data_IF_076159408142
#
_entry.id   IF_076159408142
#
_cell.length_a   1.000
_cell.length_b   1.000
_cell.length_c   1.000
_cell.angle_alpha   90.00
_cell.angle_beta   90.00
_cell.angle_gamma   90.00
#
_symmetry.space_group_name_H-M   'P 1'
#
loop_
_entity.id
_entity.type
_entity.pdbx_description
1 polymer ?
#
# COMPACT_ATOMS: atom_id res chain seq x y z
N UNK A 1 22.87 7.27 -7.46
CA UNK A 1 21.54 7.65 -7.92
C UNK A 1 21.15 8.86 -7.53
N UNK A 2 21.16 9.92 -7.83
CA UNK A 2 20.29 11.14 -7.40
C UNK A 2 19.48 11.28 -8.00
N UNK A 3 18.50 11.44 -7.41
CA UNK A 3 17.07 11.91 -7.78
C UNK A 3 16.56 13.86 -7.44
N UNK A 4 16.68 14.89 -8.64
CA UNK A 4 16.22 15.84 -8.56
C UNK A 4 14.96 15.94 -8.28
N UNK A 5 14.51 16.42 -7.02
CA UNK A 5 12.86 16.99 -7.57
C UNK A 5 12.85 18.36 -7.31
N UNK A 6 12.31 19.18 -8.03
CA UNK A 6 12.33 20.49 -8.17
C UNK A 6 11.05 20.48 -6.73
N UNK A 7 11.56 21.75 -5.88
CA UNK A 7 10.91 22.23 -4.53
C UNK A 7 10.49 21.00 -2.97
N UNK A 8 11.28 21.45 -2.47
CA UNK A 8 11.18 21.17 -1.01
C UNK A 8 10.45 19.82 -0.62
N UNK A 9 11.12 18.97 -1.11
CA UNK A 9 10.57 17.58 -0.69
C UNK A 9 11.22 16.46 0.21
N UNK A 10 10.99 16.17 1.28
CA UNK A 10 11.37 15.42 2.48
C UNK A 10 11.38 13.74 2.00
N UNK A 11 12.56 13.62 1.29
CA UNK A 11 12.22 12.43 0.52
C UNK A 11 13.44 10.82 1.54
N UNK A 12 12.84 9.65 2.15
CA UNK A 12 13.42 9.22 2.70
C UNK A 12 13.75 7.90 1.68
N UNK A 13 15.71 8.18 1.20
CA UNK A 13 16.33 6.84 0.82
C UNK A 13 16.64 6.24 1.68
N UNK A 14 16.63 4.21 1.29
CA UNK A 14 17.24 3.33 1.51
C UNK A 14 18.41 3.70 0.84
N UNK A 15 20.01 3.57 1.13
CA UNK A 15 21.02 3.53 0.60
C UNK A 15 21.45 1.95 0.52
N UNK A 16 21.21 1.38 -0.52
CA UNK A 16 21.57 0.09 -0.87
C UNK A 16 23.23 0.01 -1.34
N UNK A 17 24.00 -0.30 -0.92
CA UNK A 17 25.59 -0.43 -1.71
C UNK A 17 26.14 -1.81 -1.99
N UNK A 18 25.60 -2.03 -3.10
CA UNK A 18 25.90 -3.50 -3.53
C UNK A 18 26.98 -3.55 -4.14
N UNK A 19 28.09 -4.92 -4.13
CA UNK A 19 29.03 -4.94 -5.07
C UNK A 19 29.08 -5.03 -6.76
N UNK A 20 29.89 -4.60 -7.38
CA UNK A 20 29.56 -4.74 -8.91
C UNK A 20 29.44 -6.22 -9.13
N UNK A 21 29.55 -6.92 -8.57
CA UNK A 21 29.10 -8.70 -9.01
C UNK A 21 27.84 -8.75 -8.89
N UNK A 22 26.81 -7.87 -8.29
CA UNK A 22 25.43 -8.20 -8.18
C UNK A 22 24.36 -6.89 -8.99
N UNK A 23 24.31 -7.25 -9.83
CA UNK A 23 23.87 -6.51 -10.64
C UNK A 23 22.41 -5.73 -10.50
N UNK A 24 21.53 -7.27 -9.54
CA UNK A 24 20.31 -7.20 -9.73
C UNK A 24 20.23 -6.63 -8.59
N UNK A 25 19.07 -6.01 -8.35
CA UNK A 25 18.60 -5.42 -6.98
C UNK A 25 16.78 -4.66 -6.86
N UNK A 26 16.30 -5.00 -6.09
CA UNK A 26 14.89 -3.89 -5.89
C UNK A 26 15.09 -3.02 -4.65
N UNK A 27 14.56 -1.55 -4.73
CA UNK A 27 14.58 -0.71 -3.74
C UNK A 27 13.17 0.25 -4.10
N UNK A 28 12.83 -0.07 -2.62
CA UNK A 28 11.31 0.30 -2.64
C UNK A 28 11.85 2.40 -1.91
N UNK A 29 10.73 2.75 -2.93
CA UNK A 29 11.07 4.29 -2.89
C UNK A 29 9.43 4.88 -2.31
N UNK A 30 9.39 5.84 -1.24
CA UNK A 30 8.31 6.35 -1.04
C UNK A 30 8.80 7.66 -1.21
N UNK A 31 7.97 8.38 -1.89
CA UNK A 31 7.86 9.87 -1.93
C UNK A 31 6.86 10.81 -0.98
N UNK A 32 6.95 10.88 -0.12
CA UNK A 32 6.09 11.70 0.97
C UNK A 32 5.75 13.18 0.70
N UNK A 33 4.75 13.80 0.83
CA UNK A 33 4.39 14.91 0.28
C UNK A 33 3.41 15.21 1.09
N UNK A 34 3.31 16.04 2.26
CA UNK A 34 2.24 16.89 2.79
C UNK A 34 1.89 17.80 2.27
N UNK A 35 2.08 18.26 1.26
CA UNK A 35 1.87 20.08 0.30
C UNK A 35 1.90 19.76 -0.93
N UNK A 36 2.69 18.96 -1.82
CA UNK A 36 2.33 18.18 -3.19
C UNK A 36 0.58 18.55 -3.66
N UNK A 37 0.22 20.23 -4.47
CA UNK A 37 -0.83 19.62 -4.91
C UNK A 37 -0.11 20.24 -6.18
N UNK A 38 -0.55 19.26 -7.20
CA UNK A 38 -0.06 19.08 -8.60
C UNK A 38 0.48 18.17 -9.14
N UNK A 39 1.49 18.34 -10.62
CA UNK A 39 2.10 17.24 -10.89
C UNK A 39 3.44 17.29 -10.46
N UNK A 40 4.29 15.69 -10.30
CA UNK A 40 5.33 15.92 -9.83
C UNK A 40 6.33 14.96 -11.21
N UNK A 41 7.53 15.46 -11.52
CA UNK A 41 7.84 15.03 -12.56
C UNK A 41 9.11 14.70 -11.50
N UNK A 42 9.57 13.21 -12.15
CA UNK A 42 10.65 12.43 -11.28
C UNK A 42 11.50 12.52 -12.42
N UNK A 43 12.88 12.82 -12.56
CA UNK A 43 14.06 12.55 -13.78
C UNK A 43 15.08 11.96 -12.58
N UNK A 44 15.42 11.26 -13.84
CA UNK A 44 16.66 10.67 -13.10
C UNK A 44 17.86 11.54 -13.51
N UNK A 45 19.26 11.40 -12.87
CA UNK A 45 20.62 12.09 -13.09
C UNK A 45 21.33 10.94 -12.64
N UNK A 46 21.85 10.45 -13.87
CA UNK A 46 23.80 9.60 -13.59
C UNK A 46 24.82 10.17 -13.72
N UNK A 47 25.77 9.95 -12.84
CA UNK A 47 27.26 10.05 -13.66
C UNK A 47 28.06 9.28 -13.75
N UNK A 48 28.37 9.03 -14.96
CA UNK A 48 28.81 8.36 -15.97
C UNK A 48 28.08 7.30 -16.81
N UNK A 49 28.56 6.07 -17.25
CA UNK A 49 28.00 5.28 -17.73
C UNK A 49 27.63 4.09 -17.43
N UNK A 50 26.29 4.03 -17.68
CA UNK A 50 25.69 2.87 -16.91
C UNK A 50 26.24 1.62 -18.24
N UNK A 51 26.57 0.04 -17.27
CA UNK A 51 26.85 -1.31 -18.15
C UNK A 51 25.72 -1.48 -19.34
N UNK A 52 26.26 -1.47 -20.42
CA UNK A 52 25.42 -1.70 -21.59
C UNK A 52 24.08 -2.82 -21.63
N UNK A 53 24.31 -4.11 -20.15
CA UNK A 53 23.49 -5.15 -20.23
C UNK A 53 22.51 -4.78 -19.11
N UNK A 54 23.13 -3.48 -18.20
CA UNK A 54 22.09 -3.37 -17.47
C UNK A 54 20.33 -2.44 -17.71
N UNK A 55 19.45 -3.18 -16.89
CA UNK A 55 18.24 -2.52 -17.21
C UNK A 55 17.69 -1.95 -16.14
N UNK A 56 17.16 -1.15 -16.63
CA UNK A 56 16.12 -0.49 -15.16
C UNK A 56 14.79 0.35 -15.54
N UNK A 57 14.02 -0.51 -14.38
CA UNK A 57 12.38 -0.15 -14.37
C UNK A 57 12.22 0.46 -13.10
N UNK A 58 11.40 1.20 -13.65
CA UNK A 58 10.31 1.86 -12.14
C UNK A 58 8.79 1.86 -12.47
N UNK A 59 8.42 0.90 -11.34
CA UNK A 59 6.96 0.44 -10.84
C UNK A 59 5.92 1.56 -10.00
N UNK A 60 5.28 1.91 -10.60
CA UNK A 60 4.43 2.29 -10.57
C UNK A 60 3.76 1.90 -9.31
N UNK A 61 3.48 1.54 -8.17
CA UNK A 61 2.67 0.77 -7.24
C UNK A 61 1.13 1.52 -7.14
N UNK A 62 0.83 2.53 -7.66
CA UNK A 62 -0.27 3.22 -7.47
C UNK A 62 -1.20 2.91 -8.89
N UNK A 63 -0.27 3.32 -9.45
CA UNK A 63 -1.31 3.34 -11.16
C UNK A 63 -0.52 1.92 -11.92
N UNK A 64 -0.19 1.34 -11.06
CA UNK A 64 -0.28 -0.29 -11.93
C UNK A 64 0.64 -0.35 -12.96
N UNK A 65 1.51 0.84 -13.24
CA UNK A 65 2.23 1.02 -14.05
C UNK A 65 3.88 0.49 -14.07
N UNK A 66 4.39 -0.03 -15.33
CA UNK A 66 5.78 0.03 -15.79
C UNK A 66 6.57 0.87 -16.14
N UNK A 67 7.50 1.67 -16.24
CA UNK A 67 8.39 2.94 -16.60
C UNK A 67 9.71 2.06 -17.21
N UNK A 68 9.68 1.34 -18.10
CA UNK A 68 11.39 1.01 -18.64
C UNK A 68 12.13 1.83 -18.92
N UNK A 69 11.97 2.65 -19.31
CA UNK A 69 12.42 3.83 -20.15
C UNK A 69 12.26 5.26 -19.43
N UNK A 70 11.96 5.13 -17.97
CA UNK A 70 12.03 6.51 -17.01
C UNK A 70 13.42 7.23 -17.29
N UNK A 71 14.78 6.11 -17.03
CA UNK A 71 16.01 6.96 -17.24
C UNK A 71 16.03 8.44 -18.23
N UNK A 72 15.55 8.23 -19.66
CA UNK A 72 15.49 8.85 -20.20
C UNK A 72 14.13 9.98 -20.59
N UNK A 73 13.36 9.43 -19.93
CA UNK A 73 12.35 10.34 -20.36
C UNK A 73 11.40 10.90 -19.20
N UNK A 74 12.19 10.51 -18.14
CA UNK A 74 11.16 10.76 -16.58
C UNK A 74 9.56 10.02 -16.71
N UNK A 75 9.56 10.39 -15.47
CA UNK A 75 8.06 10.30 -15.48
C UNK A 75 7.30 11.21 -14.40
N UNK A 76 6.25 11.32 -15.33
CA UNK A 76 4.95 12.38 -14.63
C UNK A 76 3.70 11.87 -13.40
N UNK A 77 4.30 12.00 -12.50
CA UNK A 77 2.65 11.54 -11.75
C UNK A 77 1.88 12.38 -11.39
N UNK A 78 0.39 12.81 -12.08
CA UNK A 78 -0.61 13.72 -12.12
C UNK A 78 -1.49 13.84 -10.61
N UNK A 79 -1.65 13.19 -9.67
CA UNK A 79 -2.10 13.20 -8.45
C UNK A 79 -1.34 12.56 -7.62
N UNK A 80 -0.35 13.61 -6.67
CA UNK A 80 -0.06 13.46 -5.31
C UNK A 80 -1.44 13.40 -4.64
N UNK A 81 -1.53 11.70 -4.16
CA UNK A 81 -2.35 11.48 -2.68
C UNK A 81 -2.01 11.76 -1.65
N UNK A 82 -2.51 12.77 -0.18
CA UNK A 82 -1.60 12.92 0.79
C UNK A 82 -1.12 12.24 1.57
N UNK A 83 -1.20 10.75 1.04
CA UNK A 83 -0.30 9.87 2.15
C UNK A 83 0.89 9.41 1.61
N UNK A 84 1.71 10.00 0.41
CA UNK A 84 3.03 9.92 -0.26
C UNK A 84 2.27 8.87 -1.15
N UNK A 85 3.70 8.39 -2.09
CA UNK A 85 3.39 8.06 -3.38
C UNK A 85 4.89 6.87 -3.26
N UNK A 86 4.25 5.26 -3.20
CA UNK A 86 5.34 4.17 -3.45
C UNK A 86 5.67 3.34 -4.60
N UNK A 87 6.84 3.81 -5.01
CA UNK A 87 7.57 3.33 -6.24
C UNK A 87 8.60 2.59 -6.10
N UNK A 88 8.75 1.04 -6.87
CA UNK A 88 9.81 0.10 -7.04
C UNK A 88 11.10 0.66 -7.84
N UNK A 89 12.16 1.46 -7.51
CA UNK A 89 13.35 0.86 -8.64
C UNK A 89 13.68 -0.43 -8.65
N UNK A 90 13.57 -1.27 -10.01
CA UNK A 90 14.44 -2.13 -10.35
C UNK A 90 15.43 -1.91 -11.36
N UNK A 91 16.42 -2.49 -10.55
CA UNK A 91 17.90 -2.55 -11.92
C UNK A 91 18.47 -4.19 -11.64
N UNK A 92 18.89 -4.29 -12.90
CA UNK A 92 19.84 -5.72 -13.18
C UNK A 92 19.30 -6.40 -14.83
N UNK A 93 19.88 -7.89 -14.67
CA UNK A 93 19.69 -8.15 -16.60
C UNK A 93 18.40 -7.49 -16.89
N UNK A 94 17.84 -7.90 -17.89
CA UNK A 94 16.76 -7.64 -18.79
C UNK A 94 15.69 -8.81 -18.10
N UNK A 95 15.73 -10.31 -18.22
CA UNK A 95 15.26 -11.10 -17.51
C UNK A 95 15.13 -10.78 -16.21
N UNK A 96 15.19 -10.52 -15.03
CA UNK A 96 15.53 -9.98 -13.73
C UNK A 96 14.35 -9.17 -14.00
N UNK A 97 14.69 -8.18 -14.05
CA UNK A 97 14.03 -6.46 -14.29
C UNK A 97 12.33 -6.93 -15.05
N UNK A 98 12.18 -7.84 -16.03
CA UNK A 98 11.16 -8.08 -16.57
C UNK A 98 10.39 -8.70 -15.59
N UNK A 99 10.92 -10.05 -14.86
CA UNK A 99 9.79 -11.10 -13.93
C UNK A 99 9.76 -10.12 -12.63
N UNK A 100 10.73 -9.05 -12.12
CA UNK A 100 10.55 -8.66 -11.41
C UNK A 100 9.44 -7.48 -11.21
N UNK A 101 8.97 -6.68 -12.00
CA UNK A 101 8.41 -6.04 -12.35
C UNK A 101 6.91 -6.37 -12.78
N UNK A 102 6.81 -7.77 -13.21
CA UNK A 102 5.26 -8.41 -13.53
C UNK A 102 4.95 -9.11 -11.99
N UNK A 103 5.78 -9.56 -11.22
CA UNK A 103 5.79 -10.03 -10.36
C UNK A 103 5.28 -9.07 -8.67
N UNK A 104 5.62 -8.13 -8.44
CA UNK A 104 5.36 -6.90 -7.93
C UNK A 104 4.02 -6.26 -7.94
N UNK A 105 3.99 -6.34 -9.34
CA UNK A 105 2.49 -5.89 -10.01
C UNK A 105 1.63 -6.88 -9.84
N UNK A 106 1.79 -8.28 -9.58
CA UNK A 106 0.95 -9.28 -9.22
C UNK A 106 0.45 -9.40 -7.51
N UNK A 107 1.55 -9.14 -6.64
CA UNK A 107 1.31 -9.07 -5.73
C UNK A 107 0.64 -8.02 -5.01
N UNK A 108 0.36 -6.96 -5.59
CA UNK A 108 -0.85 -6.12 -5.23
C UNK A 108 -1.77 -6.45 -5.09
N UNK A 109 -2.91 -6.28 -3.99
CA UNK A 109 -4.13 -6.46 -4.78
C UNK A 109 -4.61 -5.17 -6.02
N UNK A 110 -5.37 -5.70 -6.77
CA UNK A 110 -6.61 -4.66 -7.63
C UNK A 110 -7.38 -4.18 -7.28
N UNK A 111 -7.80 -4.55 -6.41
CA UNK A 111 -9.12 -3.98 -5.88
C UNK A 111 -9.25 -3.60 -3.93
N UNK A 112 -9.81 -2.83 -3.54
CA UNK A 112 -10.05 -2.20 -2.48
C UNK A 112 -11.05 -3.23 -1.70
N UNK A 113 -10.78 -4.65 -1.23
CA UNK A 113 -11.37 -5.45 -0.75
C UNK A 113 -12.17 -5.43 0.98
N UNK A 114 -13.40 -5.94 1.37
CA UNK A 114 -13.20 -6.39 2.45
C UNK A 114 -13.80 -8.33 2.82
N UNK A 115 -13.13 -8.82 2.79
CA UNK A 115 -13.97 -10.26 3.17
C UNK A 115 -14.58 -10.86 3.87
N UNK A 116 -15.52 -11.34 4.10
CA UNK A 116 -16.76 -12.11 5.26
C UNK A 116 -15.77 -12.29 6.20
N UNK A 117 -16.13 -12.11 7.49
CA UNK A 117 -15.42 -12.69 8.66
C UNK A 117 -14.93 -14.15 8.97
N UNK A 118 -14.19 -14.69 9.40
CA UNK A 118 -14.20 -15.95 9.51
C UNK A 118 -13.75 -15.97 10.85
N UNK A 119 -14.48 -17.15 11.35
CA UNK A 119 -15.67 -18.03 11.68
C UNK A 119 -16.87 -16.85 11.59
N UNK A 120 -18.00 -17.37 10.54
CA UNK A 120 -19.30 -16.27 10.84
C UNK A 120 -20.24 -17.58 10.90
N UNK A 121 -21.34 -17.62 11.64
CA UNK A 121 -21.29 -16.42 12.90
C UNK A 121 -19.84 -16.88 14.01
N UNK A 122 -19.86 -16.63 15.11
CA UNK A 122 -18.05 -16.54 15.76
C UNK A 122 -18.39 -16.72 17.12
N UNK A 123 -17.85 -16.86 18.01
CA UNK A 123 -17.67 -17.15 19.55
C UNK A 123 -16.54 -17.52 20.19
N UNK A 124 -15.70 -16.83 20.71
CA UNK A 124 -15.90 -15.14 20.45
C UNK A 124 -14.73 -14.76 19.56
N UNK A 125 -14.24 -15.16 18.83
CA UNK A 125 -13.17 -14.43 18.27
C UNK A 125 -13.45 -15.04 16.32
N UNK A 126 -13.43 -13.40 15.76
CA UNK A 126 -13.58 -13.57 14.66
C UNK A 126 -12.08 -13.05 13.89
N UNK A 127 -11.74 -13.54 12.21
CA UNK A 127 -11.14 -12.55 11.46
C UNK A 127 -11.42 -12.17 10.67
N UNK A 128 -11.14 -10.99 9.94
CA UNK A 128 -11.94 -10.04 8.29
C UNK A 128 -10.13 -9.65 8.09
N UNK A 129 -10.29 -10.69 6.72
CA UNK A 129 -9.31 -10.00 5.93
C UNK A 129 -9.96 -9.22 5.39
N UNK A 130 -8.46 -7.82 4.72
CA UNK A 130 -9.05 -7.40 4.03
C UNK A 130 -7.69 -6.88 2.82
N UNK A 131 -7.98 -6.34 1.82
CA UNK A 131 -6.65 -5.84 0.73
C UNK A 131 -7.07 -4.40 0.50
N UNK A 132 -5.78 -3.95 0.56
CA UNK A 132 -5.54 -2.32 0.28
C UNK A 132 -4.60 -2.57 -1.04
N UNK A 133 -5.14 -1.81 -2.31
CA UNK A 133 -4.71 -1.70 -3.67
C UNK A 133 -3.72 -0.74 -3.39
N UNK A 134 -4.04 0.21 -2.29
CA UNK A 134 -2.68 1.62 -2.07
C UNK A 134 -2.42 1.48 -0.91
N UNK A 135 -1.17 2.08 -0.32
CA UNK A 135 -1.02 2.28 0.86
C UNK A 135 -2.12 4.16 1.21
N UNK A 136 -2.49 3.94 2.79
CA UNK A 136 -2.82 4.96 3.16
C UNK A 136 -3.76 5.22 4.49
N UNK A 137 -4.40 6.00 4.80
CA UNK A 137 -5.08 5.96 5.94
C UNK A 137 -6.10 5.09 6.08
N UNK A 138 -6.42 3.93 7.14
CA UNK A 138 -7.40 2.92 6.94
C UNK A 138 -8.09 3.19 8.57
N UNK A 139 -9.31 2.87 8.28
CA UNK A 139 -10.51 2.83 9.08
C UNK A 139 -11.18 1.09 9.29
N UNK A 140 -10.66 0.69 10.56
CA UNK A 140 -12.00 -0.81 10.34
C UNK A 140 -12.96 -0.51 11.82
N UNK A 141 -14.32 -0.78 11.79
CA UNK A 141 -14.64 0.06 12.95
C UNK A 141 -15.88 -1.42 12.74
N UNK A 142 -16.10 -1.61 13.98
CA UNK A 142 -17.46 -2.22 14.23
C UNK A 142 -18.49 -1.53 14.74
N UNK A 143 -19.63 -1.87 14.17
CA UNK A 143 -20.84 -0.87 14.23
C UNK A 143 -22.10 -2.07 14.98
N UNK A 144 -22.84 -1.64 15.90
CA UNK A 144 -23.78 -2.49 16.61
C UNK A 144 -25.59 -1.95 14.82
N UNK A 145 -26.36 -2.73 14.93
CA UNK A 145 -27.52 -2.63 14.29
C UNK A 145 -28.75 -1.31 14.22
N UNK A 146 -27.82 -0.27 15.37
CA UNK A 146 -28.59 1.00 15.14
C UNK A 146 -27.17 1.87 14.46
N UNK A 147 -26.12 1.51 14.15
CA UNK A 147 -25.25 2.48 13.49
C UNK A 147 -24.39 2.84 15.08
N UNK A 148 -24.29 2.52 15.99
CA UNK A 148 -23.35 3.03 16.70
C UNK A 148 -21.97 2.46 16.74
N UNK A 149 -20.85 3.08 16.63
CA UNK A 149 -19.56 2.54 17.02
C UNK A 149 -19.69 1.56 18.35
N UNK A 150 -18.95 0.57 18.08
CA UNK A 150 -18.96 -0.90 19.10
C UNK A 150 -17.05 -0.68 19.27
N UNK A 151 -16.79 -1.31 18.53
CA UNK A 151 -14.92 -0.85 18.26
C UNK A 151 -14.35 -0.45 17.31
N UNK A 152 -13.29 0.23 17.54
CA UNK A 152 -12.49 1.00 16.08
C UNK A 152 -11.43 -0.58 16.82
N UNK A 153 -11.67 -1.24 15.43
CA UNK A 153 -9.58 -1.98 15.36
C UNK A 153 -8.45 -1.53 14.63
N UNK A 154 -8.70 -0.61 14.14
CA UNK A 154 -7.58 -0.21 13.09
C UNK A 154 -8.21 1.09 12.61
N UNK A 155 -7.14 1.85 12.93
CA UNK A 155 -6.77 3.74 12.95
C UNK A 155 -5.74 3.87 12.67
N UNK A 156 -5.35 3.74 11.58
CA UNK A 156 -3.51 3.37 11.14
C UNK A 156 -3.46 4.03 9.79
N UNK A 157 -1.84 4.31 9.15
CA UNK A 157 -1.54 4.08 8.31
C UNK A 157 -1.25 2.96 8.10
N UNK A 158 -1.58 1.80 6.30
CA UNK A 158 -1.37 0.76 6.12
C UNK A 158 -0.75 0.86 4.76
N UNK A 159 0.22 -0.19 4.72
CA UNK A 159 0.75 -0.02 3.64
C UNK A 159 0.07 -1.05 2.46
N UNK A 160 -0.20 -0.88 1.10
CA UNK A 160 -0.94 -1.78 0.43
C UNK A 160 -0.58 -3.25 1.04
N UNK A 161 -1.41 -4.17 -0.09
CA UNK A 161 -1.07 -5.44 0.20
C UNK A 161 -2.07 -6.06 1.08
N UNK A 162 -2.41 -7.27 1.58
CA UNK A 162 -2.93 -7.87 2.41
C UNK A 162 -3.06 -7.34 3.98
N UNK A 163 -3.89 -7.43 4.61
CA UNK A 163 -4.73 -7.61 6.26
C UNK A 163 -5.61 -7.91 6.75
N UNK A 164 -5.52 -8.85 7.92
CA UNK A 164 -6.05 -9.05 8.96
C UNK A 164 -6.07 -8.31 10.04
N UNK A 165 -7.08 -9.11 10.48
CA UNK A 165 -8.05 -7.53 11.99
C UNK A 165 -8.63 -8.86 12.51
N UNK A 166 -8.41 -8.75 13.86
CA UNK A 166 -9.42 -9.97 14.68
C UNK A 166 -10.33 -9.05 15.55
N UNK A 167 -11.52 -9.68 15.81
CA UNK A 167 -12.43 -8.91 17.07
C UNK A 167 -12.63 -10.20 17.58
N UNK A 168 -12.81 -9.37 19.24
CA UNK A 168 -12.84 -10.63 19.97
C UNK A 168 -14.24 -10.50 21.08
N UNK A 169 -15.52 -9.76 20.29
CA UNK A 169 -16.63 -9.54 20.65
C UNK A 169 -16.51 -8.90 21.96
N UNK A 170 -15.56 -8.18 22.31
CA UNK A 170 -15.51 -6.47 22.95
C UNK A 170 -15.60 -5.19 22.22
N UNK A 171 -16.29 -4.41 23.29
CA UNK A 171 -16.08 -2.64 22.79
C UNK A 171 -15.00 -1.99 23.01
N UNK A 172 -15.04 -1.13 22.72
CA UNK A 172 -13.69 0.63 22.84
C UNK A 172 -13.06 0.09 24.62
N UNK A 173 -14.58 0.15 25.10
CA UNK A 173 -13.49 0.08 26.68
C UNK A 173 -13.13 -1.24 27.17
N UNK A 174 -13.03 -2.64 26.66
CA UNK A 174 -12.69 -3.79 26.92
C UNK A 174 -13.71 -4.49 27.54
N UNK A 175 -15.45 -3.99 27.17
CA UNK A 175 -16.51 -5.11 27.70
C UNK A 175 -17.00 -6.00 26.92
N UNK A 176 -17.45 -7.21 27.27
CA UNK A 176 -17.90 -8.33 26.62
C UNK A 176 -19.19 -7.11 25.75
N UNK A 177 -19.90 -7.69 24.14
CA UNK A 177 -20.99 -7.19 23.69
C UNK A 177 -22.00 -8.64 24.00
N UNK A 178 -23.39 -7.95 23.79
CA UNK A 178 -24.41 -9.06 23.36
C UNK A 178 -24.06 -10.00 22.07
N UNK A 179 -25.02 -11.24 22.39
CA UNK A 179 -25.18 -11.86 21.29
C UNK A 179 -25.56 -11.12 19.86
N UNK A 180 -25.50 -11.35 18.57
CA UNK A 180 -26.35 -10.37 17.89
C UNK A 180 -25.50 -9.65 16.84
N UNK A 181 -26.60 -8.97 15.75
CA UNK A 181 -26.10 -8.60 14.77
C UNK A 181 -24.87 -7.59 14.64
N UNK A 182 -23.69 -7.89 14.20
CA UNK A 182 -22.59 -6.23 14.07
C UNK A 182 -22.71 -6.41 12.01
N UNK A 183 -21.53 -5.13 12.15
CA UNK A 183 -20.96 -4.55 11.09
C UNK A 183 -20.19 -4.20 11.30
N UNK A 184 -18.77 -4.87 10.53
CA UNK A 184 -17.47 -4.29 10.24
C UNK A 184 -17.61 -3.49 8.95
N UNK A 185 -16.79 -2.39 8.80
CA UNK A 185 -17.10 -1.04 8.14
C UNK A 185 -15.34 -1.04 7.88
N UNK A 186 -14.72 -1.46 6.62
CA UNK A 186 -13.38 -1.06 6.42
C UNK A 186 -13.28 0.41 5.31
N UNK A 187 -12.91 1.81 5.82
CA UNK A 187 -12.82 3.28 4.82
C UNK A 187 -11.33 3.17 4.93
N UNK A 188 -10.97 3.79 3.61
CA UNK A 188 -9.60 4.62 3.34
C UNK A 188 -9.53 4.88 2.21
N UNK A 189 -9.05 5.98 1.71
CA UNK A 189 -9.84 7.09 0.59
C UNK A 189 -10.45 7.17 -0.17
N UNK A 190 -11.85 7.61 0.97
CA UNK A 190 -13.07 7.68 0.23
C UNK A 190 -13.75 6.44 -0.15
N UNK A 191 -13.33 5.67 -0.17
CA UNK A 191 -14.11 3.90 -0.36
C UNK A 191 -14.19 3.59 0.85
N UNK A 192 -15.97 3.17 0.67
CA UNK A 192 -16.56 1.96 2.09
C UNK A 192 -16.47 1.24 1.51
N UNK A 193 -16.26 -0.73 2.30
CA UNK A 193 -16.69 -1.68 1.86
C UNK A 193 -17.78 -1.92 3.88
N UNK A 194 -18.61 -2.64 3.28
CA UNK A 194 -19.04 -3.10 4.91
C UNK A 194 -19.95 -5.04 4.67
N UNK A 195 -19.19 -5.32 6.17
CA UNK A 195 -19.91 -6.74 6.26
C UNK A 195 -20.65 -7.19 7.16
N UNK A 196 -21.86 -7.69 6.98
CA UNK A 196 -22.46 -8.29 8.48
C UNK A 196 -22.10 -9.37 9.08
N UNK A 197 -21.82 -9.21 10.56
CA UNK A 197 -21.52 -10.50 11.03
C UNK A 197 -22.49 -11.35 12.07
N UNK A 198 -22.22 -12.34 12.87
CA UNK A 198 -22.94 -12.88 13.70
C UNK A 198 -22.27 -13.21 14.72
N UNK A 199 -22.39 -12.80 16.14
CA UNK A 199 -21.91 -13.20 17.52
C UNK A 199 -22.60 -14.04 18.05
N UNK A 200 -22.08 -15.33 18.37
CA UNK A 200 -23.00 -16.22 19.61
C UNK A 200 -22.23 -16.06 20.72
N UNK A 201 -22.94 -16.41 21.97
CA UNK A 201 -22.01 -16.44 23.24
C UNK A 201 -22.51 -17.76 23.50
#
# INVERSE_FOLDING_TARGET
>A
LSMDVNQNLNYQFSSDIRSIEEINGIWNLRINSSEIKGTLELTSLFEGSLPPELNISLVDIQSRVIYDQFLVTGITISESTLDGYDLRLIAGDAQFVMESSQKILDEIPSEFLLSQNYPNPFNPVTNMNFELPRSGRVFLTIYNVRGQEVKTLINENLNYGLHTASWQGIDNMGRPVSSGVYFSELRSRGVRKTRKMVFLK
#
